data_IF_539043298208
#
_entry.id   IF_539043298208
#
_cell.length_a   1.000
_cell.length_b   1.000
_cell.length_c   1.000
_cell.angle_alpha   90.00
_cell.angle_beta   90.00
_cell.angle_gamma   90.00
#
_symmetry.space_group_name_H-M   'P 1'
#
loop_
_entity.id
_entity.type
_entity.pdbx_description
1 polymer ?
#
# COMPACT_ATOMS: atom_id res chain seq x y z
N UNK A 1 -19.68 0.30 3.40
CA UNK A 1 -18.75 -0.39 2.82
C UNK A 1 -18.07 -0.23 1.27
N UNK A 2 -16.39 -0.22 1.31
CA UNK A 2 -16.63 -0.78 -0.08
C UNK A 2 -16.63 -2.22 -0.32
N UNK A 3 -16.82 -2.49 -1.95
CA UNK A 3 -16.79 -3.58 -2.56
C UNK A 3 -16.19 -3.59 -3.71
N UNK A 4 -15.74 -4.38 -4.35
CA UNK A 4 -15.25 -4.05 -5.88
C UNK A 4 -15.84 -5.60 -6.64
N UNK A 5 -15.59 -4.86 -8.01
CA UNK A 5 -16.12 -6.27 -9.20
C UNK A 5 -14.76 -5.77 -10.06
N UNK A 6 -14.71 -7.24 -10.85
CA UNK A 6 -13.71 -7.07 -11.81
C UNK A 6 -13.99 -7.91 -12.87
N UNK A 7 -14.27 -7.39 -14.07
CA UNK A 7 -14.42 -7.48 -15.25
C UNK A 7 -13.58 -7.78 -16.29
N UNK A 8 -13.66 -8.73 -17.45
CA UNK A 8 -12.25 -9.05 -17.88
C UNK A 8 -12.56 -8.74 -19.51
N UNK A 9 -12.06 -7.97 -20.09
CA UNK A 9 -11.53 -7.48 -21.59
C UNK A 9 -11.11 -8.14 -22.10
N UNK A 10 -10.69 -9.13 -23.67
CA UNK A 10 -9.83 -9.48 -24.09
C UNK A 10 -9.62 -8.75 -25.35
N UNK A 11 -10.18 -8.17 -26.13
CA UNK A 11 -9.82 -6.82 -26.96
C UNK A 11 -8.90 -6.09 -26.73
N UNK A 12 -8.48 -5.66 -25.24
CA UNK A 12 -7.71 -4.14 -25.03
C UNK A 12 -7.08 -4.92 -23.55
N UNK A 13 -5.59 -4.59 -23.17
CA UNK A 13 -4.73 -4.35 -22.54
C UNK A 13 -5.09 -3.33 -21.48
N UNK A 14 -5.11 -3.25 -19.78
CA UNK A 14 -5.48 -4.84 -19.15
C UNK A 14 -6.52 -5.47 -19.20
N UNK A 15 -6.15 -7.05 -19.33
CA UNK A 15 -7.58 -7.75 -19.62
C UNK A 15 -8.13 -7.80 -18.26
N UNK A 16 -7.86 -7.40 -16.89
CA UNK A 16 -8.92 -7.00 -16.10
C UNK A 16 -9.22 -5.53 -15.42
N UNK A 17 -10.36 -5.13 -15.40
CA UNK A 17 -10.96 -4.15 -15.15
C UNK A 17 -11.57 -3.72 -13.97
N UNK A 18 -11.61 -2.97 -13.47
CA UNK A 18 -11.85 -2.83 -11.89
C UNK A 18 -12.72 -2.55 -11.09
N UNK A 19 -14.57 -2.47 -11.27
CA UNK A 19 -15.24 -1.32 -10.62
C UNK A 19 -15.39 -1.28 -9.01
N UNK A 20 -15.76 -0.04 -8.74
CA UNK A 20 -15.73 0.00 -7.05
C UNK A 20 -16.88 0.55 -6.99
N UNK A 21 -17.43 0.19 -5.22
CA UNK A 21 -18.85 0.93 -5.00
C UNK A 21 -19.07 1.01 -3.92
N UNK A 22 -19.77 2.26 -3.05
CA UNK A 22 -19.74 2.31 -2.10
C UNK A 22 -21.23 1.64 -1.17
N UNK A 23 -21.27 0.72 -0.51
CA UNK A 23 -22.72 0.60 0.10
C UNK A 23 -22.52 1.18 1.42
N UNK A 24 -23.99 1.95 1.53
CA UNK A 24 -24.17 2.11 2.52
C UNK A 24 -25.21 1.53 3.32
N UNK A 25 -24.56 1.21 4.71
CA UNK A 25 -25.10 0.06 5.44
C UNK A 25 -26.42 0.31 6.01
N UNK A 26 -27.13 1.59 6.27
CA UNK A 26 -28.04 2.08 6.86
C UNK A 26 -29.15 2.29 5.65
N UNK A 27 -29.25 2.54 4.46
CA UNK A 27 -30.09 2.72 3.40
C UNK A 27 -29.93 1.83 2.39
N UNK A 28 -29.00 0.72 2.16
CA UNK A 28 -28.89 0.16 1.92
C UNK A 28 -28.26 0.25 0.39
N UNK A 29 -28.39 2.26 0.02
CA UNK A 29 -27.82 2.74 -0.78
C UNK A 29 -26.17 2.23 -1.24
N UNK A 30 -26.35 2.11 -2.90
CA UNK A 30 -24.72 1.42 -3.55
C UNK A 30 -24.82 2.92 -4.32
N UNK A 31 -23.35 3.70 -4.04
CA UNK A 31 -22.92 4.73 -4.76
C UNK A 31 -22.05 3.93 -5.26
N UNK A 32 -21.83 4.16 -6.88
CA UNK A 32 -20.79 3.41 -7.89
C UNK A 32 -19.27 4.71 -7.93
N UNK A 33 -18.46 4.49 -7.39
CA UNK A 33 -17.44 5.55 -7.24
C UNK A 33 -16.67 5.54 -8.66
N UNK A 34 -16.06 4.57 -9.25
CA UNK A 34 -15.66 4.18 -10.74
C UNK A 34 -16.23 2.86 -11.14
N UNK A 35 -16.52 3.29 -12.52
CA UNK A 35 -16.44 1.64 -13.46
C UNK A 35 -15.33 1.23 -14.16
N UNK A 36 -15.61 0.00 -14.09
CA UNK A 36 -14.09 -0.28 -15.15
C UNK A 36 -12.52 0.18 -15.37
N UNK A 37 -12.43 0.81 -14.21
CA UNK A 37 -11.19 1.38 -14.33
C UNK A 37 -9.83 0.24 -14.42
N UNK A 38 -9.06 0.70 -15.48
CA UNK A 38 -7.70 -0.08 -15.88
C UNK A 38 -6.45 -0.18 -14.74
N UNK A 39 -5.73 -0.83 -14.35
CA UNK A 39 -4.71 -0.37 -13.76
C UNK A 39 -5.07 -0.30 -12.47
N UNK A 40 -5.88 -0.24 -11.86
CA UNK A 40 -6.69 -0.22 -10.09
C UNK A 40 -6.41 -1.38 -9.82
N UNK A 41 -5.92 -1.41 -8.81
CA UNK A 41 -6.13 -3.11 -7.45
C UNK A 41 -7.01 -2.82 -6.43
N UNK A 42 -6.98 -2.37 -5.69
CA UNK A 42 -7.43 -2.46 -4.24
C UNK A 42 -7.77 -0.28 -4.30
N UNK A 43 -8.70 -0.27 -3.11
CA UNK A 43 -8.90 0.80 -2.53
C UNK A 43 -9.30 0.61 -0.96
N UNK A 44 -9.37 1.90 0.26
CA UNK A 44 -9.17 1.65 1.50
C UNK A 44 -10.20 2.85 1.81
N UNK A 45 -10.81 3.41 2.69
CA UNK A 45 -10.81 4.52 3.16
C UNK A 45 -9.78 5.37 4.11
N UNK A 46 -9.65 6.69 3.83
CA UNK A 46 -8.92 7.23 5.02
C UNK A 46 -9.25 7.49 5.95
N UNK A 47 -8.97 7.65 7.11
CA UNK A 47 -9.31 7.55 8.35
C UNK A 47 -10.40 8.38 8.76
N UNK A 48 -10.81 9.61 7.63
CA UNK A 48 -11.70 10.36 8.08
C UNK A 48 -13.21 10.23 6.97
N UNK A 49 -12.59 9.18 6.03
CA UNK A 49 -13.96 8.82 5.33
C UNK A 49 -14.03 9.79 4.20
N UNK A 50 -13.42 10.65 4.08
CA UNK A 50 -13.25 11.60 3.00
C UNK A 50 -12.46 11.48 1.39
N UNK A 51 -11.55 10.17 1.51
CA UNK A 51 -10.92 9.85 0.76
C UNK A 51 -10.38 8.95 0.37
N UNK A 52 -10.49 7.70 -0.65
CA UNK A 52 -9.54 6.70 -0.40
C UNK A 52 -8.08 6.28 -0.44
N UNK A 53 -7.97 5.82 -0.70
CA UNK A 53 -6.18 5.50 -0.62
C UNK A 53 -6.00 3.99 -1.43
N UNK A 54 -5.81 4.75 -3.11
CA UNK A 54 -5.73 3.68 -4.18
C UNK A 54 -4.70 3.07 -4.55
N UNK A 55 -4.39 1.67 -4.22
CA UNK A 55 -2.91 1.16 -4.90
C UNK A 55 -3.94 0.82 -6.88
N UNK A 56 -2.44 1.03 -7.20
CA UNK A 56 -3.01 0.50 -8.97
C UNK A 56 -1.52 0.64 -9.96
N UNK A 57 -1.26 0.21 -10.94
CA UNK A 57 -0.23 0.83 -11.39
C UNK A 57 -0.04 2.40 -11.98
N UNK A 58 1.43 2.69 -12.38
CA UNK A 58 1.44 4.39 -13.07
C UNK A 58 0.28 4.81 -14.08
N UNK A 59 -0.11 3.25 -14.71
CA UNK A 59 -1.25 3.73 -16.40
C UNK A 59 -2.56 4.00 -15.34
N UNK A 60 -2.79 3.65 -14.11
CA UNK A 60 -4.21 3.99 -13.60
C UNK A 60 -4.58 5.57 -13.38
N UNK A 61 -6.18 5.72 -13.91
CA UNK A 61 -6.46 7.38 -13.75
C UNK A 61 -5.90 8.09 -14.92
N UNK A 62 -5.91 7.57 -16.12
CA UNK A 62 -5.28 8.08 -17.53
C UNK A 62 -3.72 8.23 -17.47
N UNK A 63 -2.91 7.33 -16.23
CA UNK A 63 -1.80 7.58 -16.43
C UNK A 63 -1.08 8.31 -15.66
N UNK A 64 -1.57 9.35 -15.02
CA UNK A 64 -1.38 9.99 -13.93
C UNK A 64 -0.06 10.03 -13.40
N UNK A 65 0.14 8.69 -12.82
CA UNK A 65 1.27 8.22 -12.14
C UNK A 65 2.22 8.09 -12.41
N UNK A 66 2.53 7.87 -14.01
CA UNK A 66 3.64 7.63 -15.02
C UNK A 66 4.89 8.51 -14.85
N UNK A 67 5.87 8.29 -14.45
CA UNK A 67 6.95 8.52 -14.08
C UNK A 67 8.24 8.30 -15.18
N UNK A 68 7.94 8.17 -16.63
CA UNK A 68 8.40 7.98 -18.37
C UNK A 68 8.72 9.02 -18.81
N UNK A 69 9.66 8.82 -19.65
CA UNK A 69 9.79 9.90 -20.67
C UNK A 69 8.76 9.27 -21.99
N UNK A 70 8.26 10.51 -22.70
CA UNK A 70 7.52 10.47 -23.80
C UNK A 70 8.97 9.29 -25.06
N UNK A 71 7.56 8.43 -25.27
CA UNK A 71 7.77 7.26 -26.40
C UNK A 71 8.69 6.19 -25.34
N UNK A 72 8.59 6.27 -23.92
CA UNK A 72 9.50 5.12 -23.54
C UNK A 72 7.94 4.30 -23.13
N UNK A 73 8.21 2.96 -23.04
CA UNK A 73 7.45 1.74 -22.59
C UNK A 73 6.62 2.21 -21.18
N UNK A 74 5.37 2.13 -21.06
CA UNK A 74 5.39 2.42 -19.53
C UNK A 74 5.25 0.84 -18.16
N UNK A 75 6.08 1.04 -17.26
CA UNK A 75 6.14 -0.54 -16.58
C UNK A 75 4.78 -0.20 -15.62
N UNK A 76 3.87 -0.99 -16.20
CA UNK A 76 2.66 -1.54 -15.84
C UNK A 76 2.58 -2.61 -14.94
N UNK A 77 3.71 -2.96 -14.71
CA UNK A 77 4.15 -3.82 -13.19
C UNK A 77 4.08 -3.08 -11.93
N UNK A 78 4.66 -2.00 -11.98
CA UNK A 78 5.33 -1.32 -11.07
C UNK A 78 3.98 -0.89 -9.88
N UNK A 79 3.63 -1.12 -8.53
CA UNK A 79 2.56 -0.80 -7.80
C UNK A 79 2.93 0.63 -7.78
N UNK A 80 1.72 1.37 -7.59
CA UNK A 80 1.94 2.70 -6.78
C UNK A 80 0.93 3.07 -6.07
N UNK A 81 0.64 3.98 -5.49
CA UNK A 81 -0.33 4.75 -4.53
C UNK A 81 -0.63 6.05 -5.03
N UNK A 82 -2.49 6.04 -4.99
CA UNK A 82 -3.23 7.33 -5.53
C UNK A 82 -4.03 7.88 -4.36
N UNK A 83 -4.19 9.00 -3.78
CA UNK A 83 -5.21 9.69 -3.29
C UNK A 83 -6.42 9.83 -4.21
N UNK A 84 -7.71 9.41 -4.32
CA UNK A 84 -8.81 9.77 -4.36
C UNK A 84 -9.76 10.63 -3.39
N UNK A 85 -10.42 11.64 -4.15
CA UNK A 85 -11.21 12.33 -3.50
C UNK A 85 -12.66 12.16 -3.55
N UNK A 86 -13.17 11.75 -2.51
CA UNK A 86 -14.73 11.10 -2.82
C UNK A 86 -16.03 12.77 -3.47
N UNK A 87 -15.50 13.55 -2.91
CA UNK A 87 -16.19 15.14 -2.98
C UNK A 87 -15.97 14.97 -4.51
N UNK A 88 -15.03 15.08 -4.82
CA UNK A 88 -14.24 16.00 -6.20
C UNK A 88 -14.32 14.77 -7.22
N UNK A 89 -14.42 13.53 -7.10
CA UNK A 89 -14.49 12.66 -7.65
C UNK A 89 -12.83 12.25 -8.52
N UNK A 90 -11.35 13.08 -7.78
CA UNK A 90 -10.47 12.87 -8.55
C UNK A 90 -9.45 12.20 -8.03
N UNK A 91 -8.39 11.30 -8.60
CA UNK A 91 -7.29 10.93 -8.65
C UNK A 91 -6.35 12.10 -8.17
N UNK A 92 -5.80 11.53 -7.81
CA UNK A 92 -3.78 12.08 -7.56
C UNK A 92 -3.00 11.88 -7.19
N UNK A 93 -1.83 11.35 -7.74
CA UNK A 93 -0.92 10.65 -7.36
C UNK A 93 0.09 10.70 -6.02
N UNK A 94 0.46 9.40 -5.23
CA UNK A 94 0.82 9.97 -4.03
C UNK A 94 2.77 9.41 -4.54
N UNK A 95 2.69 8.51 -5.20
CA UNK A 95 4.31 8.07 -5.19
C UNK A 95 4.49 7.69 -6.36
N UNK A 96 4.19 8.74 -7.23
CA UNK A 96 4.59 8.87 -8.58
C UNK A 96 6.14 8.57 -8.94
N UNK A 97 6.86 9.58 -7.83
CA UNK A 97 8.38 9.74 -7.94
C UNK A 97 9.40 8.78 -6.96
N UNK A 98 8.14 7.79 -6.31
CA UNK A 98 9.16 7.14 -5.86
C UNK A 98 9.54 5.67 -6.81
N UNK A 99 10.61 5.31 -6.39
CA UNK A 99 11.29 4.51 -7.31
C UNK A 99 10.61 2.74 -6.51
N UNK A 100 10.89 2.77 -6.02
CA UNK A 100 10.58 1.32 -5.30
C UNK A 100 9.18 0.50 -5.47
N UNK A 101 8.77 -0.80 -6.11
CA UNK A 101 7.56 -1.34 -6.25
C UNK A 101 6.68 -1.21 -4.70
N UNK A 102 5.43 -0.78 -4.92
CA UNK A 102 4.47 -0.50 -3.87
C UNK A 102 3.41 -2.57 -3.83
N UNK A 103 4.14 -2.83 -2.94
CA UNK A 103 3.26 -4.25 -2.65
C UNK A 103 2.23 -4.20 -1.88
N UNK A 104 1.99 -3.25 -0.44
CA UNK A 104 1.25 -3.40 0.03
C UNK A 104 1.16 -1.90 0.93
N UNK A 105 -0.54 -1.08 1.48
CA UNK A 105 -0.34 0.32 1.64
C UNK A 105 -1.13 0.01 2.78
N UNK A 106 -1.51 0.46 4.01
CA UNK A 106 -2.15 0.56 4.98
C UNK A 106 -1.81 1.98 5.59
N UNK A 107 -3.20 3.18 5.79
CA UNK A 107 -3.24 4.02 6.28
C UNK A 107 -3.69 3.89 7.90
N UNK A 108 -2.57 4.16 8.38
CA UNK A 108 -2.88 4.25 10.21
C UNK A 108 -3.45 5.05 10.76
N UNK A 109 -4.44 4.85 11.29
CA UNK A 109 -5.62 5.57 12.36
C UNK A 109 -5.29 6.19 13.18
N UNK A 110 -3.84 6.04 13.92
CA UNK A 110 -3.54 6.47 14.71
C UNK A 110 -2.02 7.67 14.86
N UNK A 111 -1.69 7.88 14.03
CA UNK A 111 -0.85 8.66 13.36
C UNK A 111 -1.44 9.13 12.13
N UNK A 112 -2.23 8.83 11.08
CA UNK A 112 -2.48 9.79 10.09
C UNK A 112 -1.62 9.16 8.90
N UNK A 113 -0.37 8.72 9.28
CA UNK A 113 0.82 8.35 8.18
C UNK A 113 0.09 7.09 7.10
N UNK A 114 0.46 6.94 5.99
CA UNK A 114 0.20 5.87 5.17
C UNK A 114 1.58 5.20 5.35
N UNK A 115 1.64 3.64 5.57
CA UNK A 115 2.79 2.72 5.62
C UNK A 115 2.36 1.71 4.46
N UNK A 116 3.94 1.37 4.07
CA UNK A 116 3.96 1.21 2.45
C UNK A 116 5.15 0.00 2.70
N UNK A 117 4.55 -1.09 2.41
CA UNK A 117 5.43 -2.22 2.18
C UNK A 117 5.72 -2.26 0.43
N UNK A 118 7.07 -2.03 0.39
CA UNK A 118 7.84 -2.08 -1.59
C UNK A 118 9.27 -3.18 -1.31
N UNK A 119 8.75 -3.79 -2.46
CA UNK A 119 10.34 -4.22 -3.31
C UNK A 119 11.37 -2.65 -3.72
N UNK A 120 12.65 -3.02 -2.94
CA UNK A 120 13.44 -2.26 -3.19
C UNK A 120 14.45 -2.42 -3.71
N UNK A 121 15.01 -2.92 -5.02
CA UNK A 121 15.69 -3.75 -5.43
C UNK A 121 16.18 -4.99 -4.77
N UNK A 122 16.96 -5.13 -3.90
CA UNK A 122 16.84 -6.89 -3.25
C UNK A 122 16.62 -7.03 -1.94
N UNK A 123 15.24 -5.87 -1.24
CA UNK A 123 15.36 -5.42 -0.17
C UNK A 123 13.29 -5.67 -0.04
N UNK A 124 12.76 -6.03 0.77
CA UNK A 124 11.64 -5.62 0.90
C UNK A 124 11.52 -4.86 2.35
N UNK A 125 11.49 -3.23 2.34
CA UNK A 125 11.08 -2.52 2.92
C UNK A 125 9.47 -2.20 3.19
N UNK A 126 9.91 -1.29 4.67
CA UNK A 126 8.68 -0.16 5.16
C UNK A 126 9.12 0.92 5.09
N UNK A 127 7.69 1.31 4.09
CA UNK A 127 7.77 3.06 4.28
C UNK A 127 6.57 3.68 4.68
N UNK A 128 7.25 4.86 5.73
CA UNK A 128 5.88 5.79 5.54
C UNK A 128 5.57 7.05 5.07
N UNK A 129 4.60 7.17 4.14
CA UNK A 129 4.40 8.33 3.36
C UNK A 129 3.62 9.51 4.24
N UNK A 130 3.48 10.68 4.11
CA UNK A 130 2.67 11.65 4.81
C UNK A 130 1.80 12.13 3.80
N UNK A 131 0.55 11.64 3.67
CA UNK A 131 -0.40 12.01 2.53
C UNK A 131 -0.58 13.67 2.57
N UNK A 132 -0.28 14.07 3.29
CA UNK A 132 -0.74 15.81 3.06
C UNK A 132 -0.05 16.66 2.08
N UNK A 133 1.58 16.17 1.70
CA UNK A 133 2.63 16.19 1.14
C UNK A 133 3.62 15.42 0.19
N UNK A 134 2.96 14.00 0.49
CA UNK A 134 3.88 12.85 -0.41
C UNK A 134 5.18 12.68 0.27
N UNK A 135 5.83 13.54 1.41
CA UNK A 135 7.06 13.43 1.99
C UNK A 135 7.22 11.12 2.25
N UNK A 136 8.03 10.58 1.91
CA UNK A 136 8.28 9.70 1.92
C UNK A 136 9.42 9.14 2.92
N UNK A 137 9.63 8.14 3.53
CA UNK A 137 10.41 8.10 4.78
C UNK A 137 10.53 6.46 5.15
N UNK A 138 12.13 5.95 4.92
CA UNK A 138 12.07 4.41 5.21
C UNK A 138 11.82 4.56 6.74
N UNK A 139 11.29 3.00 7.35
CA UNK A 139 11.07 3.01 8.54
C UNK A 139 12.41 1.91 8.84
N UNK A 140 13.19 1.99 10.26
CA UNK A 140 14.28 1.63 10.49
C UNK A 140 13.89 -0.14 11.00
N UNK A 141 13.51 -0.85 9.54
CA UNK A 141 13.65 -2.27 10.52
C UNK A 141 14.69 -3.00 10.64
N UNK A 142 15.03 -4.25 11.21
CA UNK A 142 15.85 -5.14 11.77
C UNK A 142 16.32 -6.12 10.93
N UNK A 143 15.26 -6.54 9.70
CA UNK A 143 15.51 -7.39 8.58
C UNK A 143 15.28 -6.50 7.27
N UNK A 144 16.01 -7.58 6.34
CA UNK A 144 16.20 -6.73 5.18
C UNK A 144 15.09 -7.19 4.14
N UNK A 145 14.50 -8.69 4.38
CA UNK A 145 13.05 -8.75 3.49
C UNK A 145 11.94 -9.00 4.90
N UNK A 146 11.18 -7.70 4.67
CA UNK A 146 10.00 -7.80 5.54
C UNK A 146 8.97 -8.67 4.78
N UNK A 147 8.56 -9.74 5.32
CA UNK A 147 7.66 -10.28 4.94
C UNK A 147 6.30 -9.92 4.91
N UNK A 148 5.43 -9.54 6.02
CA UNK A 148 4.44 -8.76 6.16
C UNK A 148 4.60 -7.88 7.52
N UNK A 149 3.65 -7.09 7.12
CA UNK A 149 3.33 -5.89 8.52
C UNK A 149 1.89 -5.63 9.13
N UNK A 150 1.46 -5.20 10.24
CA UNK A 150 0.14 -5.01 10.71
C UNK A 150 0.22 -3.86 11.53
N UNK A 151 -0.36 -3.07 11.76
CA UNK A 151 -0.91 -1.81 12.69
C UNK A 151 -1.42 -2.11 13.64
N UNK A 152 -1.15 -1.09 14.71
CA UNK A 152 -2.04 -1.11 16.00
C UNK A 152 -3.17 0.11 15.72
N UNK A 153 -4.22 -0.12 15.86
CA UNK A 153 -5.47 1.07 15.32
C UNK A 153 -5.42 2.24 16.43
N UNK A 154 -5.26 1.59 17.39
CA UNK A 154 -5.12 2.50 18.86
C UNK A 154 -3.82 2.34 19.73
N UNK A 155 -2.48 2.15 18.98
CA UNK A 155 -1.43 2.21 19.70
C UNK A 155 -0.21 2.66 19.00
N UNK A 156 0.62 3.35 19.42
CA UNK A 156 2.28 3.77 18.55
C UNK A 156 2.64 2.33 18.17
N UNK A 157 2.09 1.18 17.68
CA UNK A 157 2.92 -0.14 17.68
C UNK A 157 2.99 -0.36 15.87
N UNK A 158 4.04 -0.58 15.57
CA UNK A 158 3.67 -1.50 13.87
C UNK A 158 4.64 -3.12 14.39
N UNK A 159 3.58 -4.24 14.11
CA UNK A 159 4.11 -5.64 14.52
C UNK A 159 4.60 -5.87 12.75
N UNK A 160 6.34 -6.29 12.60
CA UNK A 160 6.34 -6.65 11.34
C UNK A 160 7.14 -7.99 11.48
N UNK A 161 7.03 -9.29 10.57
CA UNK A 161 8.21 -10.21 10.66
C UNK A 161 8.69 -10.07 9.57
N UNK A 162 10.01 -10.55 9.19
CA UNK A 162 11.15 -10.64 8.43
C UNK A 162 12.04 -11.57 8.43
N UNK A 163 12.92 -11.70 7.30
CA UNK A 163 14.32 -12.15 7.18
C UNK A 163 15.56 -12.08 6.56
N UNK A 164 16.54 -11.94 6.97
CA UNK A 164 18.18 -11.28 6.12
C UNK A 164 18.61 -12.89 6.06
N UNK A 165 19.79 -12.44 5.51
CA UNK A 165 20.82 -13.69 5.31
C UNK A 165 21.35 -14.33 6.20
N UNK A 166 21.31 -14.27 7.16
CA UNK A 166 21.49 -14.65 8.34
C UNK A 166 20.81 -15.16 9.41
N UNK A 167 19.45 -14.33 9.25
CA UNK A 167 18.80 -14.80 10.10
C UNK A 167 17.22 -15.09 9.44
N UNK A 168 17.00 -16.27 10.39
CA UNK A 168 15.69 -17.11 9.49
C UNK A 168 14.25 -15.88 10.34
N UNK A 169 13.43 -16.18 9.81
CA UNK A 169 12.38 -15.68 10.26
C UNK A 169 12.08 -15.08 11.95
N UNK A 170 11.88 -13.63 12.22
CA UNK A 170 11.53 -12.88 13.25
C UNK A 170 10.14 -12.15 13.12
N UNK A 171 10.09 -12.15 14.36
CA UNK A 171 8.55 -11.49 14.62
C UNK A 171 8.89 -10.24 15.57
N UNK A 172 9.06 -8.62 15.35
CA UNK A 172 9.56 -7.33 15.85
C UNK A 172 8.23 -6.94 16.38
N UNK A 173 8.27 -5.66 17.23
CA UNK A 173 7.36 -4.66 17.99
C UNK A 173 8.38 -3.56 17.32
N UNK A 174 7.44 -2.50 16.69
CA UNK A 174 8.72 -1.49 16.97
C UNK A 174 7.10 -0.21 16.90
N UNK A 175 8.40 0.29 18.11
CA UNK A 175 7.57 1.97 18.43
C UNK A 175 7.40 2.99 17.65
N UNK A 176 6.39 3.36 16.87
CA UNK A 176 6.01 4.64 16.12
C UNK A 176 6.40 5.89 16.59
N UNK A 177 6.57 6.20 17.58
CA UNK A 177 7.26 7.23 18.74
C UNK A 177 8.44 7.39 18.66
N UNK A 178 9.16 5.75 19.59
CA UNK A 178 10.47 6.26 19.71
C UNK A 178 11.42 5.66 18.48
N UNK A 179 10.82 5.34 17.77
CA UNK A 179 11.61 4.54 16.40
C UNK A 179 12.56 3.29 16.82
N UNK A 180 12.23 2.54 17.81
CA UNK A 180 12.77 1.16 17.82
C UNK A 180 12.33 0.18 18.11
N UNK A 181 12.99 -0.85 17.34
CA UNK A 181 12.51 -1.95 17.57
C UNK A 181 13.10 -3.18 18.52
N UNK A 182 11.82 -3.77 18.57
CA UNK A 182 11.74 -4.76 19.73
C UNK A 182 11.76 -6.20 19.20
N UNK A 183 12.33 -7.46 19.66
CA UNK A 183 12.51 -8.97 18.78
C UNK A 183 11.33 -9.60 20.38
N UNK A 184 10.42 -9.51 19.20
CA UNK A 184 9.33 -10.35 20.06
C UNK A 184 9.02 -12.40 20.08
N UNK A 185 10.07 -12.30 18.57
CA UNK A 185 9.60 -13.91 18.51
C UNK A 185 10.62 -14.50 17.35
N UNK A 186 11.60 -15.61 17.88
CA UNK A 186 12.53 -15.51 17.00
C UNK A 186 12.42 -17.39 16.48
N UNK A 187 12.11 -17.39 15.49
CA UNK A 187 11.58 -19.03 15.32
C UNK A 187 12.84 -19.98 14.73
N UNK A 188 13.76 -19.24 14.82
CA UNK A 188 14.83 -20.05 14.75
C UNK A 188 15.88 -21.01 16.12
N UNK A 189 15.18 -19.57 17.29
CA UNK A 189 15.82 -20.08 18.58
C UNK A 189 16.12 -21.39 19.49
N UNK A 190 14.39 -21.91 18.84
CA UNK A 190 14.46 -23.40 19.45
C UNK A 190 14.95 -24.39 18.77
N UNK A 191 15.35 -23.95 17.43
CA UNK A 191 15.72 -25.24 15.83
C UNK A 191 17.67 -25.19 16.00
N UNK A 192 18.28 -23.81 16.28
CA UNK A 192 19.30 -23.96 16.30
C UNK A 192 20.49 -23.75 17.34
N UNK A 193 19.77 -24.25 18.65
CA UNK A 193 20.57 -24.74 19.82
C UNK A 193 21.51 -25.92 19.89
N UNK A 194 22.10 -26.45 19.07
CA UNK A 194 22.77 -27.63 18.68
C UNK A 194 24.39 -26.86 18.67
#
# INVERSE_FOLDING_TARGET
LLFSTSDRVYTSLPHSRNSLYKLDLQTMAIDTIWEKAPYVNQAAFSPNGKQLLVAGAGDAFDGIGRNIKQGQISNSYDGQLFLYDLASRKASPLTKDFNPNVIDAVWNRFNGQIYILCEDEDYQRIYTCDPANGKIKQVAASEDIIMSYALADNAPVLFYYGQSASNANRLYAYDLKGGKNRLVYDLSQDKLKD
#
